data_IF_702249710393
#
_entry.id   IF_702249710393
#
_cell.length_a   1.000
_cell.length_b   1.000
_cell.length_c   1.000
_cell.angle_alpha   90.00
_cell.angle_beta   90.00
_cell.angle_gamma   90.00
#
_symmetry.space_group_name_H-M   'P 1'
#
loop_
_entity.id
_entity.type
_entity.pdbx_description
1 polymer ?
#
# COMPACT_ATOMS: atom_id res chain seq x y z
N UNK A 1 14.92 1.31 11.65
CA UNK A 1 16.09 1.73 11.29
C UNK A 1 16.71 0.67 10.90
N UNK A 2 16.65 -0.64 10.30
CA UNK A 2 17.30 -1.08 9.64
C UNK A 2 17.24 -0.70 8.21
N UNK A 3 18.69 -0.41 7.82
CA UNK A 3 18.56 -0.25 5.91
C UNK A 3 17.69 -1.34 5.07
N UNK A 4 16.98 -1.49 4.74
CA UNK A 4 16.35 -2.57 4.02
C UNK A 4 16.36 -2.08 2.10
N UNK A 5 16.86 -0.88 1.47
CA UNK A 5 17.27 -1.02 0.48
C UNK A 5 18.39 -1.09 0.47
N UNK A 6 19.09 -1.36 -0.98
CA UNK A 6 20.62 -0.73 -1.02
C UNK A 6 20.67 0.51 -1.77
N UNK A 7 22.12 1.03 -1.76
CA UNK A 7 22.36 2.26 -2.30
C UNK A 7 22.01 2.29 -3.89
N UNK A 8 22.14 1.73 -4.73
CA UNK A 8 21.95 1.44 -5.72
C UNK A 8 20.26 1.52 -6.42
N UNK A 9 19.50 0.82 -5.52
CA UNK A 9 18.06 0.77 -5.48
C UNK A 9 17.22 2.51 -5.02
N UNK A 10 18.12 2.98 -4.46
CA UNK A 10 17.49 4.13 -3.82
C UNK A 10 17.87 5.30 -5.42
N UNK A 11 19.06 4.79 -5.71
CA UNK A 11 19.56 5.97 -7.15
C UNK A 11 19.05 5.78 -7.97
N UNK A 12 18.25 4.78 -7.99
CA UNK A 12 16.71 3.77 -9.52
C UNK A 12 15.95 4.52 -9.16
N UNK A 13 15.64 4.51 -7.87
CA UNK A 13 14.24 5.69 -7.64
C UNK A 13 14.28 6.95 -7.74
N UNK A 14 15.49 7.51 -7.43
CA UNK A 14 15.42 9.02 -7.73
C UNK A 14 15.51 9.65 -9.30
N UNK A 15 16.51 8.43 -9.94
CA UNK A 15 16.54 8.43 -11.75
C UNK A 15 15.36 7.90 -12.28
N UNK A 16 14.19 6.75 -12.21
CA UNK A 16 13.38 6.48 -12.53
C UNK A 16 11.94 7.34 -12.16
N UNK A 17 11.96 8.10 -10.55
CA UNK A 17 10.77 7.69 -9.53
C UNK A 17 10.35 6.78 -9.28
N UNK A 18 10.46 5.57 -9.36
CA UNK A 18 10.11 4.41 -8.57
C UNK A 18 10.98 3.17 -8.60
N UNK A 19 10.78 2.69 -7.72
CA UNK A 19 11.48 1.38 -7.32
C UNK A 19 10.51 -0.19 -7.19
N UNK A 20 10.66 -0.91 -8.11
CA UNK A 20 10.37 -1.87 -7.67
C UNK A 20 11.42 -3.07 -7.83
N UNK A 21 10.90 -4.72 -7.65
CA UNK A 21 10.32 -5.01 -6.56
C UNK A 21 10.89 -4.85 -5.30
N UNK A 22 10.09 -4.92 -4.16
CA UNK A 22 10.45 -4.52 -2.62
C UNK A 22 9.48 -5.89 -1.64
N UNK A 23 10.38 -6.92 -1.08
CA UNK A 23 9.48 -7.90 -0.49
C UNK A 23 9.33 -7.39 1.19
N UNK A 24 8.48 -6.59 1.30
CA UNK A 24 8.31 -5.75 2.35
C UNK A 24 7.33 -6.47 3.40
N UNK A 25 6.54 -7.36 2.46
CA UNK A 25 5.77 -8.48 3.57
C UNK A 25 6.25 -9.94 2.73
N UNK A 26 6.33 -10.56 3.84
CA UNK A 26 5.98 -12.13 3.44
C UNK A 26 4.25 -12.65 2.89
N UNK A 27 4.81 -13.62 2.65
CA UNK A 27 3.33 -14.05 1.64
C UNK A 27 2.24 -14.73 3.13
N UNK A 28 2.97 -14.74 4.21
CA UNK A 28 1.39 -14.97 4.99
C UNK A 28 1.09 -13.63 5.60
N UNK A 29 1.67 -13.16 5.71
CA UNK A 29 1.52 -11.32 6.10
C UNK A 29 0.49 -11.12 5.03
N UNK A 30 1.14 -11.19 3.60
CA UNK A 30 0.25 -10.76 2.74
C UNK A 30 -1.37 -11.41 2.53
N UNK A 31 -1.63 -12.53 2.56
CA UNK A 31 -2.39 -13.58 3.08
C UNK A 31 -3.49 -13.51 4.43
N UNK A 32 -2.55 -12.85 5.12
CA UNK A 32 -3.68 -12.57 6.26
C UNK A 32 -3.77 -11.21 5.98
N UNK A 33 -3.52 -10.14 5.29
CA UNK A 33 -3.46 -8.74 5.10
C UNK A 33 -5.30 -8.90 3.98
N UNK A 34 -4.88 -9.97 3.15
CA UNK A 34 -6.23 -10.43 2.19
C UNK A 34 -7.47 -10.62 2.55
N UNK A 35 -7.04 -11.97 3.85
CA UNK A 35 -8.40 -12.39 4.18
C UNK A 35 -9.06 -11.24 5.26
N UNK A 36 -8.52 -10.45 5.84
CA UNK A 36 -8.73 -9.45 6.60
C UNK A 36 -9.95 -8.48 5.77
N UNK A 37 -9.42 -8.44 4.93
CA UNK A 37 -10.14 -7.91 3.27
C UNK A 37 -11.48 -8.31 3.04
N UNK A 38 -11.37 -9.64 3.22
CA UNK A 38 -12.42 -10.47 2.52
C UNK A 38 -13.75 -10.37 3.55
N UNK A 39 -12.77 -11.18 4.69
CA UNK A 39 -13.66 -11.09 5.84
C UNK A 39 -14.32 -9.98 6.17
N UNK A 40 -14.27 -8.66 5.81
CA UNK A 40 -14.92 -7.67 5.60
C UNK A 40 -15.90 -7.53 4.38
N UNK A 41 -15.75 -7.51 3.50
CA UNK A 41 -16.57 -7.64 2.32
C UNK A 41 -17.56 -8.75 2.70
N UNK A 42 -17.86 -10.40 3.28
CA UNK A 42 -18.60 -10.86 3.58
C UNK A 42 -19.43 -10.52 4.70
N UNK A 43 -18.80 -9.96 5.48
CA UNK A 43 -20.27 -9.11 6.69
C UNK A 43 -20.58 -7.85 5.76
N UNK A 44 -20.43 -6.95 4.99
CA UNK A 44 -20.96 -6.25 4.67
C UNK A 44 -21.89 -6.61 3.46
N UNK A 45 -21.52 -7.81 2.98
CA UNK A 45 -22.36 -7.82 1.76
C UNK A 45 -22.38 -7.59 0.32
N UNK A 46 -20.92 -6.76 0.27
CA UNK A 46 -20.50 -6.31 -0.80
C UNK A 46 -18.81 -6.16 -0.61
N UNK A 47 -18.54 -5.80 -2.08
CA UNK A 47 -17.02 -5.08 -2.20
C UNK A 47 -17.07 -3.82 -1.48
N UNK A 48 -15.92 -3.68 -0.96
CA UNK A 48 -15.20 -2.23 -0.52
C UNK A 48 -15.35 -1.27 -1.51
N UNK A 49 -16.05 -0.50 -1.33
CA UNK A 49 -16.70 0.74 -2.36
C UNK A 49 -16.32 1.73 -1.83
N UNK A 50 -16.56 3.03 -3.11
CA UNK A 50 -17.08 4.61 -2.64
C UNK A 50 -16.04 4.74 -1.24
N UNK A 51 -16.81 5.17 -0.47
CA UNK A 51 -16.42 6.07 1.20
C UNK A 51 -15.13 5.47 2.11
N UNK A 52 -15.31 4.10 2.02
CA UNK A 52 -14.58 3.32 2.63
C UNK A 52 -13.09 2.92 1.58
N UNK A 53 -13.15 2.91 0.78
CA UNK A 53 -11.98 3.25 -0.31
C UNK A 53 -10.71 4.53 0.13
N UNK A 54 -11.18 4.90 0.46
CA UNK A 54 -9.88 6.38 0.67
C UNK A 54 -9.90 6.18 2.04
N UNK A 55 -8.35 6.48 2.63
CA UNK A 55 -7.83 6.78 4.20
C UNK A 55 -8.89 5.40 4.63
N UNK A 56 -8.59 3.84 4.55
CA UNK A 56 -9.25 2.60 5.23
C UNK A 56 -8.21 2.48 6.13
N UNK A 57 -6.89 3.04 6.59
CA UNK A 57 -6.08 2.91 7.65
C UNK A 57 -7.05 3.21 8.92
N UNK A 58 -8.10 4.22 9.03
CA UNK A 58 -8.60 4.94 9.75
C UNK A 58 -9.89 4.54 10.60
N UNK A 59 -10.16 3.44 9.60
CA UNK A 59 -11.39 2.42 10.39
C UNK A 59 -10.78 0.82 9.85
N UNK A 60 -9.58 0.27 9.73
CA UNK A 60 -9.32 -1.09 9.81
C UNK A 60 -7.95 -1.30 10.67
N UNK A 61 -7.75 -1.20 11.78
CA UNK A 61 -6.59 -1.41 12.69
C UNK A 61 -5.78 -2.46 11.86
N UNK A 62 -5.62 -3.44 11.38
CA UNK A 62 -5.21 -4.39 10.81
C UNK A 62 -4.50 -3.40 9.70
N UNK A 63 -4.74 -2.33 9.17
CA UNK A 63 -4.43 -1.72 7.61
C UNK A 63 -3.41 -0.99 8.47
N UNK A 64 -3.80 0.04 9.83
CA UNK A 64 -2.75 0.68 10.54
C UNK A 64 -1.28 -0.33 10.94
N UNK A 65 -1.75 -1.35 11.18
CA UNK A 65 -0.76 -2.46 11.67
C UNK A 65 0.12 -2.72 10.45
N UNK A 66 -0.36 -2.49 9.37
CA UNK A 66 0.31 -2.60 7.58
C UNK A 66 0.96 -1.18 7.58
N UNK A 67 0.59 -0.05 7.84
CA UNK A 67 1.37 1.26 7.39
C UNK A 67 2.23 1.32 8.32
N UNK A 68 2.36 0.74 9.68
CA UNK A 68 3.25 0.67 10.55
C UNK A 68 4.11 -0.40 10.46
N UNK A 69 4.13 -1.02 9.49
CA UNK A 69 5.00 -2.75 9.95
C UNK A 69 6.77 -1.52 9.90
N UNK A 70 7.30 -2.62 10.22
CA UNK A 70 8.89 -2.36 10.39
C UNK A 70 9.50 -1.95 9.15
N UNK A 71 9.68 -3.13 7.96
CA UNK A 71 9.28 -3.10 6.49
C UNK A 71 9.51 -2.31 5.71
N UNK A 72 8.25 -2.43 6.00
CA UNK A 72 7.36 -1.03 4.90
C UNK A 72 8.15 0.32 5.61
N UNK A 73 7.98 0.77 6.90
CA UNK A 73 8.53 2.11 7.25
C UNK A 73 10.09 1.75 6.73
N UNK A 74 11.05 0.95 6.98
CA UNK A 74 12.05 0.61 7.02
C UNK A 74 12.37 1.19 5.52
N UNK A 75 11.77 0.66 4.04
CA UNK A 75 11.86 1.01 3.08
C UNK A 75 11.89 2.22 2.39
N UNK A 76 10.61 2.84 3.18
CA UNK A 76 9.76 4.53 2.79
C UNK A 76 10.72 5.21 3.04
N UNK A 77 11.70 5.36 4.30
CA UNK A 77 12.55 5.62 5.22
C UNK A 77 14.05 5.75 4.57
N UNK A 78 14.34 4.73 3.70
CA UNK A 78 15.77 4.87 3.28
C UNK A 78 15.26 5.37 2.34
N UNK A 79 14.42 5.78 1.35
CA UNK A 79 13.74 6.86 0.07
C UNK A 79 13.82 7.78 0.67
N UNK A 80 12.73 8.35 1.31
CA UNK A 80 12.53 9.56 1.91
C UNK A 80 12.74 10.67 3.12
N UNK A 81 13.56 9.22 4.12
CA UNK A 81 14.17 10.30 5.40
C UNK A 81 13.56 9.67 6.78
N UNK A 82 14.16 9.92 7.73
CA UNK A 82 13.58 9.08 8.89
C UNK A 82 12.41 9.92 9.39
N UNK A 83 11.72 11.39 8.92
CA UNK A 83 10.55 12.05 8.80
C UNK A 83 9.53 11.61 8.01
N UNK A 84 8.30 10.50 8.47
CA UNK A 84 7.16 10.19 7.13
C UNK A 84 6.24 10.44 8.47
N UNK A 85 5.40 10.64 7.24
CA UNK A 85 3.84 10.82 7.36
C UNK A 85 3.43 9.84 6.04
N UNK A 86 2.03 8.78 7.17
CA UNK A 86 1.38 8.13 5.97
C UNK A 86 0.31 9.10 6.26
N UNK A 87 -0.02 9.88 5.08
CA UNK A 87 -1.27 10.90 4.52
C UNK A 87 -2.41 9.79 4.24
N UNK A 88 -2.05 9.00 3.25
CA UNK A 88 -3.19 8.58 2.70
C UNK A 88 -3.21 6.80 2.83
N UNK A 89 -4.05 6.06 3.09
CA UNK A 89 -4.23 4.91 2.20
C UNK A 89 -5.21 4.38 1.09
N UNK A 90 -5.20 3.50 0.18
CA UNK A 90 -6.47 3.27 -0.36
C UNK A 90 -6.41 2.10 -1.04
N UNK A 91 -7.90 1.42 -1.07
CA UNK A 91 -7.45 -0.14 -1.75
C UNK A 91 -7.73 -0.07 -3.20
N UNK A 92 -6.81 -0.46 -3.97
CA UNK A 92 -6.96 -0.50 -5.66
C UNK A 92 -7.40 -2.32 -5.88
N UNK A 93 -8.71 -2.36 -5.37
CA UNK A 93 -9.09 -3.54 -6.31
C UNK A 93 -9.83 -3.78 -7.62
N UNK A 94 -9.67 -4.73 -7.71
CA UNK A 94 -9.89 -4.76 -9.56
C UNK A 94 -11.14 -6.14 -9.10
N UNK A 95 -12.19 -5.56 -9.58
CA UNK A 95 -13.49 -6.47 -9.56
C UNK A 95 -13.33 -7.35 -11.07
N UNK A 96 -13.50 -8.93 -10.73
CA UNK A 96 -13.61 -9.58 -12.09
C UNK A 96 -14.65 -9.31 -12.83
N UNK A 97 -16.10 -9.10 -11.60
CA UNK A 97 -17.74 -9.16 -12.37
C UNK A 97 -17.63 -8.07 -12.52
N UNK A 98 -16.71 -6.87 -13.09
CA UNK A 98 -16.88 -5.34 -13.57
C UNK A 98 -16.59 -5.24 -14.60
N UNK A 99 -16.68 -5.47 -15.85
CA UNK A 99 -15.95 -4.86 -16.90
C UNK A 99 -15.69 -3.39 -16.68
N UNK A 100 -14.96 -2.71 -16.68
CA UNK A 100 -14.81 -1.48 -17.00
C UNK A 100 -14.55 -0.24 -16.21
N UNK A 101 -14.18 -0.81 -14.67
CA UNK A 101 -13.19 0.28 -13.96
C UNK A 101 -11.66 0.34 -13.71
N UNK A 102 -11.71 0.86 -14.99
CA UNK A 102 -9.69 1.18 -14.98
C UNK A 102 -10.04 2.53 -15.34
N UNK A 103 -10.01 3.34 -14.17
CA UNK A 103 -9.38 4.34 -14.84
C UNK A 103 -8.19 4.80 -15.46
N UNK A 104 -7.58 4.63 -16.09
CA UNK A 104 -6.34 5.30 -16.65
C UNK A 104 -4.47 5.20 -16.17
N UNK A 105 -5.30 4.20 -14.91
CA UNK A 105 -3.60 3.87 -13.94
C UNK A 105 -3.36 2.59 -15.02
N UNK A 106 -1.46 2.95 -14.91
CA UNK A 106 -0.77 2.00 -15.69
C UNK A 106 -0.48 1.28 -14.52
N UNK A 107 -1.21 0.02 -14.12
CA UNK A 107 -1.08 -0.75 -12.27
C UNK A 107 -0.83 -2.17 -13.85
N UNK A 108 0.93 -2.98 -12.98
CA UNK A 108 0.62 -4.27 -13.80
C UNK A 108 -0.49 -5.18 -13.39
N UNK A 109 -0.52 -6.02 -14.63
CA UNK A 109 -1.75 -7.11 -14.72
C UNK A 109 -1.49 -8.22 -13.51
N UNK A 110 -3.03 -8.37 -12.71
CA UNK A 110 -3.76 -8.99 -11.85
C UNK A 110 -3.32 -8.54 -10.35
N UNK A 111 -4.12 -8.70 -9.29
CA UNK A 111 -3.92 -8.46 -8.32
C UNK A 111 -4.70 -7.11 -7.60
N UNK A 112 -5.13 -7.25 -6.58
CA UNK A 112 -5.69 -6.41 -5.29
C UNK A 112 -4.60 -5.95 -5.00
N UNK A 113 -4.59 -4.17 -5.01
CA UNK A 113 -3.25 -3.48 -4.18
C UNK A 113 -3.98 -3.04 -3.31
N UNK A 114 -3.01 -2.58 -2.21
CA UNK A 114 -3.02 -1.95 -1.30
C UNK A 114 -2.34 -0.48 -1.52
N UNK A 115 -2.68 0.37 -1.91
CA UNK A 115 -1.89 2.13 -2.12
C UNK A 115 -1.57 2.66 -0.45
N UNK A 116 -0.20 3.05 -0.64
CA UNK A 116 0.01 3.67 1.13
C UNK A 116 1.20 4.89 0.19
N UNK A 117 0.74 6.04 0.85
CA UNK A 117 1.34 7.11 0.33
C UNK A 117 1.53 7.92 1.66
N UNK A 118 2.91 8.24 1.46
CA UNK A 118 3.99 8.52 2.38
C UNK A 118 4.51 10.14 2.06
N UNK A 119 4.61 11.14 2.95
CA UNK A 119 5.17 12.34 2.67
C UNK A 119 6.23 12.83 3.98
N UNK A 120 7.39 13.47 3.69
CA UNK A 120 7.87 14.51 4.90
C UNK A 120 7.44 15.32 5.54
N UNK A 121 7.61 15.69 6.48
CA UNK A 121 6.82 16.79 6.82
C UNK A 121 6.63 18.11 6.40
N UNK A 122 5.56 18.97 6.54
CA UNK A 122 5.32 19.91 5.97
C UNK A 122 5.58 19.89 4.05
N UNK A 123 5.24 18.77 3.68
CA UNK A 123 4.86 18.57 2.77
C UNK A 123 2.95 18.75 2.37
N UNK A 124 2.75 20.15 2.24
CA UNK A 124 1.18 20.89 2.27
C UNK A 124 1.63 21.53 0.63
#
# INVERSE_FOLDING_TARGET
MGKLLKPSSTEQYVEKGYYHPIDALTREEATVCLAHLERYESKIGQPIDGKYRHKPHLLFPWLHDLISHPRVLDAVEDVLGPNILCWGSSFLLRNPRIPGTSHGTRTPPTGDWINLTFAPPGSH
#
